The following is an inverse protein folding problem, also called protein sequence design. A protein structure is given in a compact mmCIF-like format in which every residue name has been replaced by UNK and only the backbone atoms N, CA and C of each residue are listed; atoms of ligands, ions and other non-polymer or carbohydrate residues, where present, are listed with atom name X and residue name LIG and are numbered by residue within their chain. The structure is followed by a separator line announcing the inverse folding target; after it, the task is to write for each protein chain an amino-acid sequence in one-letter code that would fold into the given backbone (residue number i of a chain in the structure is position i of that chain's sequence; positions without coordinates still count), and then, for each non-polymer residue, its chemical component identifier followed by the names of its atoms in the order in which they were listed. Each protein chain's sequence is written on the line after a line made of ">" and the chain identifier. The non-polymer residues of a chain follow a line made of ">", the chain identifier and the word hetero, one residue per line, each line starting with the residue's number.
data_IF_190991890586
#
_entry.id   IF_190991890586
#
_cell.length_a   1.000
_cell.length_b   1.000
_cell.length_c   1.000
_cell.angle_alpha   90.00
_cell.angle_beta   90.00
_cell.angle_gamma   90.00
#
_symmetry.space_group_name_H-M   'P 1'
#
loop_
_entity.id
_entity.type
_entity.pdbx_description
1 polymer ?
#
# COMPACT_ATOMS: atom_id res chain seq x y z
N UNK A 1 34.33 -32.73 7.69
CA UNK A 1 33.00 -32.32 8.33
C UNK A 1 32.31 -31.70 8.33
N UNK A 2 30.97 -32.33 7.91
CA UNK A 2 29.58 -31.89 7.98
C UNK A 2 29.12 -31.68 9.13
N UNK A 3 28.50 -30.83 9.47
CA UNK A 3 27.35 -30.69 10.86
C UNK A 3 25.84 -30.10 10.10
N UNK A 4 25.53 -31.11 9.95
CA UNK A 4 23.82 -30.97 10.17
C UNK A 4 23.53 -30.25 11.49
N UNK A 5 22.92 -29.59 11.67
CA UNK A 5 21.82 -28.71 12.73
C UNK A 5 20.49 -28.99 12.47
N UNK A 6 20.32 -30.00 13.25
CA UNK A 6 19.10 -30.38 13.18
C UNK A 6 17.95 -29.71 14.17
N UNK A 7 17.10 -28.00 13.98
CA UNK A 7 16.94 -27.32 15.34
C UNK A 7 15.07 -28.19 15.49
N UNK A 8 14.89 -28.84 16.77
CA UNK A 8 13.69 -29.05 16.85
C UNK A 8 13.75 -28.28 17.93
N UNK A 9 12.21 -27.81 18.05
CA UNK A 9 11.65 -27.13 18.93
C UNK A 9 10.00 -27.37 19.67
N UNK A 10 10.29 -28.26 20.79
CA UNK A 10 9.03 -28.70 21.56
C UNK A 10 8.80 -27.73 22.20
N UNK A 11 7.47 -27.48 22.39
CA UNK A 11 6.31 -26.69 22.86
C UNK A 11 5.73 -27.29 23.92
N UNK A 12 6.29 -27.31 25.24
CA UNK A 12 4.59 -27.63 26.07
C UNK A 12 4.10 -26.28 26.39
N UNK A 13 2.83 -26.19 26.42
CA UNK A 13 1.94 -25.23 27.03
C UNK A 13 1.25 -26.42 28.15
N UNK A 14 1.44 -26.10 29.11
CA UNK A 14 0.11 -26.30 29.76
C UNK A 14 -0.82 -25.34 30.30
N UNK A 15 -2.29 -26.00 29.80
CA UNK A 15 -3.43 -25.41 30.05
C UNK A 15 -3.94 -26.06 31.37
N UNK A 16 -4.52 -25.29 32.15
CA UNK A 16 -4.51 -25.35 33.21
C UNK A 16 -6.34 -25.27 33.04
N UNK A 17 -7.02 -26.55 33.77
CA UNK A 17 -8.39 -26.98 33.65
C UNK A 17 -9.09 -25.98 34.94
N UNK A 18 -9.85 -25.43 34.38
CA UNK A 18 -10.52 -24.54 35.84
C UNK A 18 -12.49 -25.87 35.35
N UNK A 19 -12.76 -26.24 36.52
CA UNK A 19 -13.97 -26.89 36.24
C UNK A 19 -15.20 -25.98 36.34
N UNK A 20 -16.25 -25.99 36.06
CA UNK A 20 -16.88 -25.08 35.99
C UNK A 20 -18.22 -25.66 35.11
N UNK A 21 -18.58 -26.53 35.53
CA UNK A 21 -20.15 -27.37 34.52
C UNK A 21 -21.19 -26.73 33.58
N UNK A 22 -21.09 -28.26 32.51
CA UNK A 22 -22.40 -28.00 31.90
C UNK A 22 -23.23 -27.54 31.25
N UNK A 23 -22.99 -27.26 29.97
CA UNK A 23 -23.85 -27.17 29.01
C UNK A 23 -23.42 -27.57 27.44
N UNK A 24 -24.37 -28.95 26.94
CA UNK A 24 -23.74 -29.57 26.12
C UNK A 24 -24.15 -28.30 24.49
N UNK A 25 -22.79 -28.39 24.53
CA UNK A 25 -22.77 -27.56 22.79
C UNK A 25 -21.57 -27.76 22.29
N UNK A 26 -21.63 -28.65 21.46
CA UNK A 26 -20.16 -28.59 20.42
C UNK A 26 -20.06 -28.02 20.09
N UNK A 27 -18.78 -26.94 20.65
CA UNK A 27 -18.09 -26.13 19.83
C UNK A 27 -16.82 -26.74 18.94
N UNK A 28 -16.75 -26.66 17.53
CA UNK A 28 -15.97 -26.80 16.43
C UNK A 28 -15.01 -26.22 17.19
N UNK A 29 -13.67 -27.17 17.17
CA UNK A 29 -12.40 -26.86 18.04
C UNK A 29 -11.77 -25.92 16.56
N UNK A 30 -11.74 -24.74 17.00
CA UNK A 30 -10.58 -24.10 15.72
C UNK A 30 -9.29 -24.32 16.14
N UNK A 31 -8.81 -25.26 15.60
CA UNK A 31 -7.83 -25.95 14.85
C UNK A 31 -7.56 -24.77 14.10
N UNK A 32 -6.46 -23.95 14.58
CA UNK A 32 -5.76 -22.93 13.74
C UNK A 32 -5.16 -23.91 12.98
N UNK A 33 -4.93 -24.93 11.72
CA UNK A 33 -3.96 -25.28 10.99
C UNK A 33 -3.46 -24.15 10.73
N UNK A 34 -1.99 -23.98 10.75
CA UNK A 34 -1.00 -23.07 10.59
C UNK A 34 -0.68 -23.62 8.83
N UNK A 35 -1.89 -22.82 8.08
CA UNK A 35 -2.25 -23.22 6.85
C UNK A 35 -0.69 -22.00 6.34
N UNK A 36 0.39 -22.54 5.82
CA UNK A 36 1.35 -21.88 4.93
C UNK A 36 0.55 -20.96 4.29
N UNK A 37 0.55 -19.33 4.83
CA UNK A 37 0.16 -18.39 4.07
C UNK A 37 0.45 -18.75 2.25
N UNK A 38 -0.33 -18.44 1.36
CA UNK A 38 -0.26 -18.15 -0.06
C UNK A 38 0.09 -16.78 -0.19
N UNK A 39 1.26 -16.16 0.46
CA UNK A 39 1.69 -15.14 0.39
C UNK A 39 2.67 -14.57 -0.73
N UNK A 40 1.58 -13.81 -1.76
CA UNK A 40 2.23 -13.30 -2.58
C UNK A 40 3.04 -11.93 -2.57
N UNK A 41 4.46 -11.60 -2.78
CA UNK A 41 5.03 -10.95 -2.62
C UNK A 41 5.20 -10.06 -3.51
N UNK A 42 4.21 -8.70 -3.94
CA UNK A 42 4.23 -7.33 -5.05
C UNK A 42 5.40 -6.19 -5.01
N UNK A 43 6.00 -5.70 -5.83
CA UNK A 43 6.69 -4.68 -5.86
C UNK A 43 6.36 -3.96 -6.75
N UNK A 44 6.15 -2.25 -6.54
CA UNK A 44 6.41 -1.53 -7.84
C UNK A 44 7.60 -0.43 -7.40
N UNK A 45 8.42 -0.60 -8.26
CA UNK A 45 9.30 0.27 -8.39
C UNK A 45 9.39 1.45 -9.40
N UNK A 46 9.64 2.54 -8.93
CA UNK A 46 9.27 4.16 -9.77
C UNK A 46 10.74 4.67 -9.38
N UNK A 47 11.48 5.07 -10.94
CA UNK A 47 12.69 5.23 -10.93
C UNK A 47 12.17 6.66 -12.11
N UNK A 48 12.31 7.96 -11.65
CA UNK A 48 12.45 9.13 -12.43
C UNK A 48 13.84 10.16 -13.11
N UNK A 49 14.51 9.22 -13.67
CA UNK A 49 15.76 10.07 -14.02
C UNK A 49 15.84 11.30 -15.12
N UNK A 50 14.53 11.25 -16.05
CA UNK A 50 14.92 12.59 -17.24
C UNK A 50 13.43 12.97 -17.13
N UNK A 51 13.53 14.62 -17.43
CA UNK A 51 11.98 15.38 -17.31
C UNK A 51 12.17 16.17 -18.50
N UNK A 52 11.44 15.40 -19.56
CA UNK A 52 11.65 15.87 -20.59
C UNK A 52 10.60 17.70 -21.08
N UNK A 53 9.96 17.82 -20.04
CA UNK A 53 9.33 19.16 -19.93
C UNK A 53 9.66 20.30 -19.33
N UNK A 54 11.38 19.86 -18.10
CA UNK A 54 11.82 20.60 -17.76
C UNK A 54 13.30 20.95 -18.29
N UNK A 55 13.50 21.67 -17.21
CA UNK A 55 15.03 21.96 -18.02
C UNK A 55 16.25 21.11 -18.33
N UNK A 56 17.13 20.66 -18.92
CA UNK A 56 17.93 19.46 -18.94
C UNK A 56 19.03 19.43 -17.89
N UNK A 57 18.92 20.27 -16.56
CA UNK A 57 19.34 20.46 -15.77
C UNK A 57 18.65 19.57 -14.25
N UNK A 58 17.64 19.44 -14.60
CA UNK A 58 16.47 19.02 -13.58
C UNK A 58 16.79 17.20 -13.44
N UNK A 59 17.21 16.92 -14.99
CA UNK A 59 17.83 15.16 -14.96
C UNK A 59 18.33 14.85 -13.79
N UNK A 60 18.21 13.79 -12.75
CA UNK A 60 19.07 12.45 -12.00
C UNK A 60 19.68 11.85 -13.01
N UNK A 61 20.86 10.98 -12.09
CA UNK A 61 21.77 9.96 -12.68
C UNK A 61 21.18 8.86 -11.47
N UNK A 62 20.88 9.14 -10.37
CA UNK A 62 20.27 7.99 -9.40
C UNK A 62 19.44 7.07 -9.91
N UNK A 63 18.42 7.31 -10.02
CA UNK A 63 16.87 6.60 -10.12
C UNK A 63 16.97 5.34 -10.66
N UNK A 64 17.32 5.41 -11.60
CA UNK A 64 17.17 4.13 -12.62
C UNK A 64 18.55 2.78 -12.31
N UNK A 65 19.64 3.39 -11.84
CA UNK A 65 20.30 2.60 -10.48
C UNK A 65 20.04 2.13 -9.11
N UNK A 66 19.01 2.74 -8.39
CA UNK A 66 18.22 2.38 -7.41
C UNK A 66 17.26 1.08 -8.24
N UNK A 67 16.57 1.68 -8.90
CA UNK A 67 15.10 0.53 -9.44
C UNK A 67 16.18 -0.29 -9.70
N UNK A 68 17.57 -0.87 -10.50
CA UNK A 68 17.92 -2.22 -10.70
C UNK A 68 19.06 -2.76 -10.06
N UNK A 69 18.90 -2.22 -8.70
CA UNK A 69 19.67 -2.49 -7.57
C UNK A 69 18.30 -3.28 -6.66
N UNK A 70 18.05 -2.50 -6.31
CA UNK A 70 16.67 -3.19 -5.71
C UNK A 70 15.72 -4.14 -6.36
N UNK A 71 15.34 -3.95 -8.19
CA UNK A 71 15.30 -5.17 -8.62
C UNK A 71 15.55 -6.41 -8.34
N UNK A 72 17.23 -6.19 -8.38
CA UNK A 72 17.87 -7.20 -8.53
C UNK A 72 17.94 -8.42 -6.99
N UNK A 73 18.16 -7.43 -6.23
CA UNK A 73 17.81 -7.49 -4.48
C UNK A 73 16.88 -8.26 -4.15
N UNK A 74 15.69 -8.21 -4.66
CA UNK A 74 14.13 -8.23 -4.48
C UNK A 74 13.99 -10.00 -5.03
N UNK A 75 14.52 -9.87 -6.09
CA UNK A 75 14.45 -11.12 -6.76
C UNK A 75 15.20 -12.19 -6.42
N UNK A 76 16.68 -11.83 -5.92
CA UNK A 76 17.86 -12.97 -5.79
C UNK A 76 18.29 -13.09 -4.40
N UNK A 77 17.79 -11.61 -3.69
CA UNK A 77 18.36 -11.81 -2.61
C UNK A 77 17.81 -11.47 -1.15
N UNK A 78 16.15 -11.39 -1.33
CA UNK A 78 15.20 -10.84 -0.30
C UNK A 78 15.34 -11.79 0.53
N UNK A 79 14.91 -11.92 2.00
CA UNK A 79 14.55 -13.15 2.65
C UNK A 79 13.26 -13.54 2.56
N UNK A 80 12.46 -12.66 1.69
CA UNK A 80 11.27 -13.18 0.80
C UNK A 80 11.34 -13.34 -0.33
N UNK A 81 10.40 -14.13 -0.69
CA UNK A 81 10.77 -14.69 -2.24
C UNK A 81 9.50 -13.50 -3.24
N UNK A 82 9.96 -12.91 -4.36
CA UNK A 82 9.47 -12.10 -4.88
C UNK A 82 9.35 -13.30 -6.67
N UNK A 83 8.09 -13.14 -6.93
CA UNK A 83 8.01 -13.89 -8.74
C UNK A 83 8.23 -12.69 -9.16
N UNK A 84 9.33 -12.58 -10.43
CA UNK A 84 9.54 -11.58 -11.67
C UNK A 84 8.24 -10.96 -11.86
N UNK A 85 7.42 -11.64 -12.30
CA UNK A 85 5.72 -11.40 -12.53
C UNK A 85 5.47 -9.92 -11.39
N UNK A 86 5.43 -10.49 -10.45
CA UNK A 86 4.68 -9.20 -9.23
C UNK A 86 6.08 -8.24 -8.87
N UNK A 87 6.92 -8.03 -9.65
CA UNK A 87 7.80 -6.94 -9.28
C UNK A 87 7.70 -5.97 -10.63
N UNK A 88 6.91 -4.83 -10.72
CA UNK A 88 6.91 -4.03 -11.74
C UNK A 88 7.70 -2.91 -11.44
N UNK A 89 8.48 -2.80 -12.11
CA UNK A 89 8.94 -1.90 -12.75
C UNK A 89 8.69 0.02 -13.56
N UNK A 90 8.61 1.08 -13.33
CA UNK A 90 8.18 2.08 -14.11
C UNK A 90 9.62 2.76 -14.17
N UNK A 91 10.33 3.20 -15.08
CA UNK A 91 11.71 3.50 -15.51
C UNK A 91 11.58 3.93 -17.01
N UNK A 92 12.42 5.43 -17.41
CA UNK A 92 12.71 5.30 -18.88
C UNK A 92 14.33 4.67 -19.22
N UNK A 93 14.56 4.62 -20.31
CA UNK A 93 15.98 3.99 -20.71
C UNK A 93 16.57 2.88 -20.09
N UNK A 94 15.92 2.00 -19.41
CA UNK A 94 16.47 0.32 -18.91
C UNK A 94 15.43 -0.58 -18.95
N UNK A 95 15.54 -1.83 -19.17
CA UNK A 95 14.45 -2.99 -19.28
C UNK A 95 12.87 -2.37 -17.73
N UNK A 96 12.01 -2.22 -18.49
CA UNK A 96 11.17 -1.84 -17.67
C UNK A 96 9.31 -2.50 -17.99
N UNK A 97 8.67 -2.12 -17.08
CA UNK A 97 6.91 -2.49 -17.14
C UNK A 97 6.52 -1.08 -18.03
N UNK A 98 7.11 -0.16 -18.24
CA UNK A 98 7.00 1.53 -18.54
C UNK A 98 7.07 2.91 -18.40
N UNK A 99 7.01 4.18 -19.02
CA UNK A 99 7.34 4.72 -18.42
C UNK A 99 6.85 5.90 -17.27
N UNK A 100 7.52 5.95 -16.38
CA UNK A 100 7.24 6.62 -15.38
C UNK A 100 6.27 7.64 -14.92
N UNK A 101 5.71 8.01 -15.79
CA UNK A 101 4.30 9.06 -15.91
C UNK A 101 3.14 9.37 -15.22
N UNK A 102 2.80 10.11 -14.62
CA UNK A 102 2.02 10.07 -13.69
C UNK A 102 0.46 9.06 -13.90
N UNK A 103 0.18 9.15 -15.31
CA UNK A 103 -0.72 8.04 -15.75
C UNK A 103 -0.44 6.72 -15.30
N UNK A 104 1.06 6.29 -15.81
CA UNK A 104 1.02 4.78 -15.62
C UNK A 104 1.44 4.68 -13.73
N UNK A 105 1.92 5.53 -13.07
CA UNK A 105 1.74 5.14 -11.70
C UNK A 105 0.90 5.31 -10.94
N UNK A 106 -0.25 5.70 -11.34
CA UNK A 106 -1.51 5.41 -10.42
C UNK A 106 -2.43 4.21 -11.04
N UNK A 107 -2.21 3.72 -12.51
CA UNK A 107 -2.41 3.01 -13.31
C UNK A 107 -1.66 1.61 -12.61
N UNK A 108 -0.73 1.61 -12.17
CA UNK A 108 -0.17 0.44 -11.97
C UNK A 108 -0.31 0.27 -10.06
N UNK A 109 -0.42 1.64 -9.20
CA UNK A 109 -0.79 1.37 -7.90
C UNK A 109 -2.62 0.99 -8.12
N UNK A 110 -3.09 1.27 -8.81
CA UNK A 110 -4.56 0.69 -9.44
C UNK A 110 -4.73 -0.52 -9.42
N UNK A 111 -3.67 -0.90 -10.60
CA UNK A 111 -3.39 -2.56 -10.89
C UNK A 111 -3.26 -3.15 -9.13
N UNK A 112 -2.55 -2.50 -8.78
CA UNK A 112 -1.60 -3.19 -6.73
C UNK A 112 -2.97 -3.66 -6.19
N UNK A 113 -3.82 -2.40 -6.05
CA UNK A 113 -4.98 -3.02 -5.24
C UNK A 113 -6.14 -3.54 -5.85
N UNK A 114 -6.26 -4.22 -7.12
CA UNK A 114 -7.11 -5.06 -7.57
C UNK A 114 -7.10 -6.29 -7.05
N UNK A 115 -5.27 -6.60 -7.28
CA UNK A 115 -4.79 -7.90 -7.16
C UNK A 115 -4.37 -8.39 -5.89
N UNK A 116 -3.87 -7.23 -5.03
CA UNK A 116 -3.01 -7.99 -3.31
C UNK A 116 -4.40 -8.11 -2.45
N UNK A 117 -4.16 -9.21 -1.87
CA UNK A 117 -5.03 -9.87 -1.06
C UNK A 117 -4.33 -9.79 0.50
N UNK A 118 -5.32 -10.50 1.93
CA UNK A 118 -4.52 -10.53 2.78
C UNK A 118 -3.42 -11.52 2.84
N UNK A 119 -2.63 -10.86 3.63
CA UNK A 119 -1.26 -11.87 3.87
C UNK A 119 -0.51 -11.54 3.02
N UNK A 120 -0.95 -10.89 1.66
CA UNK A 120 0.38 -10.51 1.04
C UNK A 120 1.21 -9.51 1.20
N UNK A 121 2.78 -8.97 0.60
CA UNK A 121 3.44 -8.22 1.06
C UNK A 121 3.70 -7.25 -0.25
N UNK A 122 3.85 -6.33 0.12
CA UNK A 122 3.74 -5.19 -0.70
C UNK A 122 4.80 -4.27 -0.56
N UNK A 123 5.68 -3.83 -1.42
CA UNK A 123 7.55 -3.30 -1.37
C UNK A 123 7.18 -1.87 -2.88
N UNK A 124 6.67 -0.84 -1.99
CA UNK A 124 6.78 0.52 -2.79
C UNK A 124 8.25 1.15 -2.93
N UNK A 125 9.02 1.70 -4.07
CA UNK A 125 10.04 2.25 -3.92
C UNK A 125 9.72 3.25 -5.06
N UNK A 126 10.11 4.67 -4.61
CA UNK A 126 10.13 5.90 -5.50
C UNK A 126 11.32 6.39 -5.41
N UNK A 127 11.93 6.87 -6.99
CA UNK A 127 12.98 7.00 -6.91
C UNK A 127 13.42 8.32 -8.35
N UNK A 128 13.52 9.42 -7.89
CA UNK A 128 12.96 10.55 -8.52
C UNK A 128 12.90 11.96 -7.92
N UNK A 129 12.47 13.47 -8.45
CA UNK A 129 12.38 14.79 -7.53
C UNK A 129 10.79 14.68 -6.98
N UNK A 130 11.27 14.97 -5.29
CA UNK A 130 10.15 15.61 -4.68
C UNK A 130 10.50 17.14 -4.25
N UNK A 131 9.11 17.72 -4.05
CA UNK A 131 9.05 19.44 -3.55
C UNK A 131 7.86 19.17 -3.00
N UNK A 132 7.42 20.65 -2.82
CA UNK A 132 6.28 20.98 -2.17
C UNK A 132 5.69 22.30 -2.91
N UNK A 133 4.14 22.28 -2.93
CA UNK A 133 3.14 23.21 -3.55
C UNK A 133 2.70 24.27 -2.65
N UNK A 134 2.11 25.17 -2.83
CA UNK A 134 0.82 25.34 -1.70
C UNK A 134 -0.29 24.22 -1.94
N UNK A 135 -1.33 23.99 -0.90
CA UNK A 135 -1.88 23.03 -0.14
C UNK A 135 -3.27 23.62 -1.05
N UNK A 136 -3.59 22.35 -1.69
CA UNK A 136 -4.74 22.49 -2.26
C UNK A 136 -6.23 22.70 -1.34
N UNK A 137 -6.11 22.31 -0.17
CA UNK A 137 -6.66 22.37 1.17
C UNK A 137 -5.65 22.95 2.23
N UNK A 138 -5.41 24.07 2.54
CA UNK A 138 -4.50 25.18 3.69
C UNK A 138 -5.09 24.51 4.90
N UNK A 139 -6.38 24.12 5.19
CA UNK A 139 -7.35 24.07 6.78
C UNK A 139 -6.73 22.81 7.49
N UNK A 140 -5.99 21.54 6.30
CA UNK A 140 -5.38 20.43 6.42
C UNK A 140 -4.33 19.92 6.76
N UNK A 141 -3.26 20.77 6.43
CA UNK A 141 -2.11 21.15 5.98
C UNK A 141 -1.38 22.35 7.14
N UNK A 142 -1.03 22.06 8.11
CA UNK A 142 -0.42 22.75 9.15
C UNK A 142 0.56 24.21 8.57
N UNK A 143 1.72 23.84 7.37
CA UNK A 143 1.82 24.74 7.11
C UNK A 143 1.62 25.38 5.61
N UNK A 144 0.40 25.09 5.81
CA UNK A 144 0.02 25.43 4.20
C UNK A 144 0.55 24.89 2.78
N UNK A 145 1.53 23.57 3.10
CA UNK A 145 1.77 23.07 1.55
C UNK A 145 1.43 21.23 1.46
N UNK A 146 1.69 21.26 0.28
CA UNK A 146 1.39 19.75 0.01
C UNK A 146 2.55 19.13 -0.43
N UNK A 147 2.73 18.16 0.25
CA UNK A 147 4.38 17.46 -0.58
C UNK A 147 4.07 16.86 -1.76
N UNK A 148 4.71 16.50 -3.20
CA UNK A 148 4.60 16.01 -4.01
C UNK A 148 5.60 15.35 -4.59
N UNK A 149 5.85 14.39 -5.27
CA UNK A 149 6.53 13.11 -6.29
C UNK A 149 6.27 13.84 -7.57
N UNK A 150 7.68 14.03 -8.57
CA UNK A 150 7.36 14.47 -9.79
C UNK A 150 7.51 13.26 -10.68
N UNK A 151 6.68 12.84 -11.47
CA UNK A 151 6.80 11.68 -12.89
C UNK A 151 7.32 12.65 -13.73
N UNK A 152 7.94 11.73 -14.83
CA UNK A 152 8.47 11.72 -15.73
C UNK A 152 8.14 12.98 -16.97
N UNK A 153 6.02 13.20 -16.99
CA UNK A 153 5.75 13.61 -17.31
C UNK A 153 5.38 15.03 -16.69
N UNK A 154 5.53 15.56 -15.84
CA UNK A 154 5.75 16.92 -14.80
C UNK A 154 6.27 17.74 -15.88
N UNK A 155 5.37 19.09 -15.64
CA UNK A 155 5.05 20.29 -16.19
C UNK A 155 6.01 21.60 -15.73
N UNK A 156 6.40 22.33 -15.95
CA UNK A 156 6.72 23.77 -15.92
C UNK A 156 5.94 24.21 -14.68
N UNK A 157 6.13 24.63 -13.79
CA UNK A 157 5.93 25.30 -12.71
C UNK A 157 5.97 26.89 -12.37
N UNK A 158 4.46 27.24 -13.56
CA UNK A 158 4.21 28.74 -14.18
C UNK A 158 3.28 29.50 -13.27
N UNK A 159 2.46 28.71 -12.84
CA UNK A 159 1.66 29.45 -11.81
C UNK A 159 1.36 28.98 -10.01
N UNK A 160 2.21 30.11 -9.08
CA UNK A 160 1.95 29.22 -7.92
C UNK A 160 0.56 29.05 -7.02
N UNK A 161 -0.34 29.46 -8.01
CA UNK A 161 -1.86 29.28 -7.28
C UNK A 161 -2.51 27.98 -7.87
N UNK A 162 -1.77 27.40 -9.06
CA UNK A 162 -2.65 26.75 -10.02
C UNK A 162 -1.27 25.17 -9.54
N UNK A 163 -1.12 25.04 -8.88
CA UNK A 163 -0.23 23.61 -8.23
C UNK A 163 0.78 23.36 -9.34
N UNK A 164 1.59 22.29 -9.62
CA UNK A 164 2.51 21.50 -9.97
C UNK A 164 1.75 20.81 -11.37
N UNK A 165 2.09 21.37 -12.33
CA UNK A 165 1.52 20.40 -13.76
C UNK A 165 1.78 18.82 -13.13
N UNK A 166 1.32 17.78 -13.59
CA UNK A 166 1.10 16.30 -13.27
C UNK A 166 2.16 15.95 -11.82
N UNK A 167 2.19 16.74 -11.46
CA UNK A 167 2.60 16.21 -10.09
C UNK A 167 1.74 14.98 -9.30
N UNK A 168 2.10 14.26 -8.28
CA UNK A 168 1.87 13.44 -7.57
C UNK A 168 1.78 14.01 -6.61
N UNK A 169 0.86 14.38 -5.86
CA UNK A 169 0.19 15.10 -4.47
C UNK A 169 -0.17 13.63 -3.31
N UNK A 170 0.99 13.90 -2.47
CA UNK A 170 0.88 13.11 -1.12
C UNK A 170 -0.88 12.58 -0.83
N UNK A 171 -1.85 13.42 -0.63
CA UNK A 171 -2.92 12.40 -0.80
C UNK A 171 -3.41 11.76 -1.63
N UNK A 172 -2.93 12.10 -2.77
CA UNK A 172 -3.58 10.88 -3.88
C UNK A 172 -2.56 9.47 -3.72
N UNK A 173 -1.58 9.71 -3.05
CA UNK A 173 -0.44 8.83 -3.20
C UNK A 173 -1.23 7.76 -1.68
N UNK A 174 -1.78 8.89 -0.76
CA UNK A 174 -2.31 8.05 0.39
C UNK A 174 -3.51 7.26 -0.05
N UNK A 175 -4.31 7.76 -0.79
CA UNK A 175 -5.57 7.44 -0.98
C UNK A 175 -5.25 6.13 -1.98
N UNK A 176 -4.34 5.86 -2.97
CA UNK A 176 -3.99 4.79 -3.74
C UNK A 176 -3.44 3.69 -2.24
N UNK A 177 -2.77 4.36 -1.34
CA UNK A 177 -2.06 3.32 -0.72
C UNK A 177 -2.83 2.76 0.06
N UNK A 178 -4.42 3.62 0.62
CA UNK A 178 -5.51 3.48 1.48
C UNK A 178 -6.03 2.16 1.00
N UNK A 179 -6.35 2.13 -0.98
CA UNK A 179 -6.82 1.23 -1.58
C UNK A 179 -6.50 -0.02 -1.65
N UNK A 180 -4.91 -0.04 -1.60
CA UNK A 180 -4.80 -1.08 -1.52
C UNK A 180 -4.76 -1.94 0.24
N UNK A 181 -4.86 -0.96 1.13
CA UNK A 181 -4.68 -1.77 2.63
C UNK A 181 -6.11 -2.36 2.65
N UNK A 182 -7.08 -1.30 2.25
CA UNK A 182 -8.69 -1.73 2.59
C UNK A 182 -8.99 -2.19 1.31
N UNK A 183 -8.86 -3.44 0.69
CA UNK A 183 -9.13 -4.22 0.18
C UNK A 183 -10.14 -5.31 0.73
N UNK A 184 -11.34 -5.33 0.88
CA UNK A 184 -12.09 -6.19 1.29
C UNK A 184 -11.98 -7.49 1.03
N UNK A 185 -11.37 -7.98 0.15
CA UNK A 185 -10.22 -9.45 0.16
C UNK A 185 -9.89 -9.51 1.34
N UNK A 186 -8.79 -8.92 1.46
CA UNK A 186 -8.14 -8.28 2.41
C UNK A 186 -8.78 -8.41 4.27
N UNK A 187 -9.70 -7.12 4.18
CA UNK A 187 -10.58 -6.78 5.56
C UNK A 187 -11.38 -8.26 6.15
N UNK A 188 -11.77 -9.30 4.67
CA UNK A 188 -12.75 -9.95 4.84
C UNK A 188 -11.91 -11.07 5.17
N UNK A 189 -10.64 -11.58 5.33
CA UNK A 189 -9.96 -12.13 5.64
C UNK A 189 -9.51 -12.46 7.21
N UNK A 190 -9.69 -10.93 7.52
CA UNK A 190 -9.28 -10.56 8.98
C UNK A 190 -10.31 -10.63 9.61
N UNK A 191 -11.93 -10.84 9.33
CA UNK A 191 -13.29 -11.01 10.03
C UNK A 191 -13.56 -10.15 9.59
N UNK A 192 -12.98 -8.92 9.46
CA UNK A 192 -14.39 -6.98 8.69
C UNK A 192 -14.67 -7.63 7.40
N UNK A 193 -15.88 -7.46 7.47
CA UNK A 193 -17.22 -6.85 6.36
C UNK A 193 -17.31 -5.83 6.44
N UNK A 194 -16.03 -5.10 5.24
CA UNK A 194 -16.40 -3.39 5.26
C UNK A 194 -17.68 -3.14 4.72
N UNK A 195 -18.58 -3.87 3.85
CA UNK A 195 -19.85 -3.39 3.93
C UNK A 195 -20.40 -3.66 4.78
N UNK A 196 -20.62 -4.24 5.74
CA UNK A 196 -21.51 -4.80 6.63
C UNK A 196 -20.95 -3.44 7.63
N UNK A 197 -19.92 -3.32 8.21
CA UNK A 197 -19.56 -1.99 9.07
C UNK A 197 -20.33 -0.49 8.07
N UNK A 198 -19.95 -0.48 7.11
CA UNK A 198 -20.81 0.65 6.20
C UNK A 198 -21.87 0.73 6.59
N UNK A 199 -22.36 -0.44 6.27
CA UNK A 199 -23.88 -0.10 6.66
C UNK A 199 -24.73 -0.31 7.74
N UNK A 200 -23.87 -0.91 8.75
CA UNK A 200 -23.99 -0.66 10.08
C UNK A 200 -23.54 0.93 10.80
N UNK A 201 -23.02 1.40 10.24
CA UNK A 201 -22.63 2.84 10.72
C UNK A 201 -23.31 3.47 9.60
N UNK A 202 -24.05 3.74 8.83
CA UNK A 202 -25.19 4.36 7.97
C UNK A 202 -26.39 4.19 8.84
N UNK A 203 -26.31 3.04 9.05
CA UNK A 203 -27.73 2.63 10.18
C UNK A 203 -27.92 3.71 11.98
N UNK A 204 -26.38 3.36 12.73
CA UNK A 204 -26.57 3.98 13.80
C UNK A 204 -26.70 5.82 13.43
N UNK A 205 -25.96 5.88 12.51
CA UNK A 205 -26.27 7.84 11.96
C UNK A 205 -27.71 8.06 11.86
N UNK A 206 -28.05 7.18 11.03
CA UNK A 206 -29.46 7.11 10.68
C UNK A 206 -30.60 7.41 11.97
N UNK A 207 -30.52 6.50 13.08
CA UNK A 207 -30.63 6.23 14.24
C UNK A 207 -30.86 7.75 14.75
N UNK A 208 -29.58 7.99 14.81
CA UNK A 208 -29.08 9.22 15.87
C UNK A 208 -29.53 10.31 15.31
N UNK A 209 -29.88 10.61 13.78
CA UNK A 209 -30.35 11.84 12.93
C UNK A 209 -31.91 11.59 13.24
N UNK A 210 -32.30 10.50 13.00
CA UNK A 210 -33.55 10.39 13.61
C UNK A 210 -34.24 10.61 15.14
N UNK A 211 -33.52 10.29 16.34
CA UNK A 211 -33.87 10.98 17.51
C UNK A 211 -33.34 12.15 17.62
N UNK A 212 -32.62 12.54 16.95
CA UNK A 212 -32.36 13.85 17.39
C UNK A 212 -32.96 15.16 16.79
N UNK A 213 -34.01 14.81 15.26
CA UNK A 213 -34.75 15.15 15.17
C UNK A 213 -36.61 15.40 15.46
N UNK A 214 -36.57 14.87 16.66
CA UNK A 214 -37.57 15.39 17.76
C UNK A 214 -37.65 16.53 18.37
N UNK A 215 -37.72 18.27 17.55
CA UNK A 215 -37.84 19.01 18.05
C UNK A 215 -38.76 18.68 19.36
N UNK A 216 -38.97 19.33 20.39
CA UNK A 216 -40.12 20.06 20.95
C UNK A 216 -40.69 21.03 20.81
N UNK A 217 -41.62 20.74 20.77
CA UNK A 217 -42.24 22.27 20.83
C UNK A 217 -42.75 22.83 21.89
#
# INVERSE_FOLDING_TARGET
>A
MHHHITRRGLLVGTAALGAGSLGLGVLPGFAQSGAASDRTNHALLVAVTAYPNLPPKASLVGPNNDAALVREFLLNNAPVRFEPENVSVLADGIDSNGAPTRGSIRSALDGLAGKVKAGDFVYLQFSGHGTQQPAIDPSIEPDGLDEVFLPSDTGMWQDRSKGIPNALVDKEIRDHLQAIRDNPRRMRALGFHVAAHRVAAYAISGVIAGLGGVLLV
#
